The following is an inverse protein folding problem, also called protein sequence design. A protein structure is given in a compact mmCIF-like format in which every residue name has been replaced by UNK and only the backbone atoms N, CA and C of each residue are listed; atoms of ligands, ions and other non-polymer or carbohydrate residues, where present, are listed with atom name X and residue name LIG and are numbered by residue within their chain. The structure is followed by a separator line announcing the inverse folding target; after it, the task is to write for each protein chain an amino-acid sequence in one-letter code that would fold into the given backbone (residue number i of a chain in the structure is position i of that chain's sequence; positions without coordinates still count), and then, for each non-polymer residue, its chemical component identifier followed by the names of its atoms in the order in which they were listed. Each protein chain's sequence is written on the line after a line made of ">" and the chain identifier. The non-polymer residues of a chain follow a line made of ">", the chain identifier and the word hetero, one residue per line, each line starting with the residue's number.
data_IF_304178683425
#
_entry.id   IF_304178683425
#
_cell.length_a   1.000
_cell.length_b   1.000
_cell.length_c   1.000
_cell.angle_alpha   90.00
_cell.angle_beta   90.00
_cell.angle_gamma   90.00
#
_symmetry.space_group_name_H-M   'P 1'
#
loop_
_entity.id
_entity.type
_entity.pdbx_description
1 polymer ?
#
# COMPACT_ATOMS: atom_id res chain seq x y z
N UNK A 1 -29.95 8.48 -14.75
CA UNK A 1 -29.23 8.85 -13.34
C UNK A 1 -27.87 9.11 -14.38
N UNK A 2 -27.23 10.26 -14.15
CA UNK A 2 -26.16 10.99 -14.81
C UNK A 2 -24.74 9.89 -13.97
N UNK A 3 -23.74 9.86 -15.05
CA UNK A 3 -22.48 9.41 -14.72
C UNK A 3 -22.27 10.51 -13.30
N UNK A 4 -22.33 11.38 -13.41
CA UNK A 4 -22.11 12.68 -12.44
C UNK A 4 -22.46 12.26 -11.38
N UNK A 5 -23.57 12.11 -11.54
CA UNK A 5 -24.46 11.99 -10.01
C UNK A 5 -23.78 10.35 -9.20
N UNK A 6 -22.93 9.69 -9.61
CA UNK A 6 -22.50 8.37 -8.66
C UNK A 6 -21.50 8.60 -8.42
N UNK A 7 -20.72 9.79 -8.88
CA UNK A 7 -19.43 10.29 -8.70
C UNK A 7 -19.52 10.66 -7.59
N UNK A 8 -20.90 11.51 -7.25
CA UNK A 8 -20.72 12.62 -5.90
C UNK A 8 -21.37 11.41 -5.20
N UNK A 9 -21.05 9.97 -4.60
CA UNK A 9 -21.24 8.97 -3.49
C UNK A 9 -20.01 9.34 -2.98
N UNK A 10 -20.53 9.64 -1.59
CA UNK A 10 -19.21 9.54 -0.64
C UNK A 10 -18.20 8.11 -0.48
N UNK A 11 -18.85 7.00 -1.01
CA UNK A 11 -18.30 5.70 -1.16
C UNK A 11 -17.10 5.40 -2.02
N UNK A 12 -17.06 6.10 -3.51
CA UNK A 12 -16.42 6.21 -4.11
C UNK A 12 -14.95 7.29 -3.92
N UNK A 13 -15.33 8.30 -2.84
CA UNK A 13 -13.95 9.40 -2.39
C UNK A 13 -13.86 8.43 -1.55
N UNK A 14 -14.25 7.73 -0.43
CA UNK A 14 -13.29 6.74 0.48
C UNK A 14 -12.95 5.71 0.07
N UNK A 15 -12.76 4.95 -0.76
CA UNK A 15 -12.36 4.14 -1.26
C UNK A 15 -11.37 4.86 -2.17
N UNK A 16 -11.29 5.78 -3.05
CA UNK A 16 -10.36 6.86 -3.42
C UNK A 16 -9.10 7.22 -2.66
N UNK A 17 -9.90 7.52 -1.42
CA UNK A 17 -8.73 7.96 -0.20
C UNK A 17 -7.98 6.50 0.22
N UNK A 18 -9.05 5.27 0.50
CA UNK A 18 -8.01 4.14 0.72
C UNK A 18 -7.24 3.84 -0.17
N UNK A 19 -7.26 3.55 -1.61
CA UNK A 19 -6.33 3.58 -2.44
C UNK A 19 -4.98 4.49 -2.41
N UNK A 20 -5.46 5.26 -1.86
CA UNK A 20 -4.52 6.86 -2.16
C UNK A 20 -3.31 6.21 -1.18
N UNK A 21 -3.69 6.46 0.34
CA UNK A 21 -3.11 5.43 1.18
C UNK A 21 -2.17 4.51 1.30
N UNK A 22 -2.55 3.36 0.42
CA UNK A 22 -2.11 1.75 0.18
C UNK A 22 -1.72 2.55 -0.83
N UNK A 23 -1.21 2.96 -1.56
CA UNK A 23 -0.18 3.49 -2.84
C UNK A 23 1.19 3.91 -2.35
N UNK A 24 0.74 4.81 -0.80
CA UNK A 24 1.87 5.56 -0.18
C UNK A 24 2.55 4.54 0.53
N UNK A 25 2.12 3.68 1.18
CA UNK A 25 2.85 2.18 1.68
C UNK A 25 3.76 1.60 0.66
N UNK A 26 2.63 1.15 -0.63
CA UNK A 26 3.11 0.61 -1.64
C UNK A 26 5.10 1.52 -2.33
N UNK A 27 4.77 2.38 -2.75
CA UNK A 27 5.88 3.14 -3.21
C UNK A 27 6.59 3.83 -2.18
N UNK A 28 6.30 3.46 -1.18
CA UNK A 28 7.59 3.78 0.03
C UNK A 28 8.49 2.50 -0.02
N UNK A 29 7.92 1.44 0.11
CA UNK A 29 9.09 -0.19 -0.06
C UNK A 29 9.41 0.50 -1.22
N UNK A 30 8.96 0.62 -2.43
CA UNK A 30 9.30 0.41 -4.18
C UNK A 30 10.63 1.72 -4.37
N UNK A 31 9.92 2.86 -3.99
CA UNK A 31 11.42 3.94 -4.22
C UNK A 31 12.32 3.86 -2.77
N UNK A 32 11.97 3.68 -1.75
CA UNK A 32 12.57 3.90 -0.68
C UNK A 32 13.42 2.93 0.10
N UNK A 33 13.02 1.71 -0.11
CA UNK A 33 13.33 0.39 0.55
C UNK A 33 14.55 -0.11 0.59
N UNK A 34 15.09 -0.02 -0.90
CA UNK A 34 16.58 -0.41 -0.74
C UNK A 34 17.40 0.94 -0.84
N UNK A 35 17.29 1.98 -0.89
CA UNK A 35 18.13 3.09 0.80
C UNK A 35 17.71 2.85 1.93
N UNK A 36 17.06 2.48 2.18
CA UNK A 36 16.35 1.84 3.84
C UNK A 36 17.48 0.77 4.19
N UNK A 37 17.72 -0.46 3.50
CA UNK A 37 18.76 -1.18 3.81
C UNK A 37 20.07 -1.43 3.80
N UNK A 38 20.24 -0.60 2.88
CA UNK A 38 21.41 0.25 2.66
C UNK A 38 21.97 0.84 3.97
N UNK A 39 21.50 1.84 4.39
CA UNK A 39 21.99 2.87 4.97
C UNK A 39 21.52 2.71 6.53
N UNK A 40 20.17 1.96 6.42
CA UNK A 40 19.91 1.81 8.00
C UNK A 40 20.28 0.17 8.54
N UNK A 41 20.53 -0.43 7.92
CA UNK A 41 20.67 -2.27 7.97
C UNK A 41 21.88 -2.67 7.42
N UNK A 42 23.02 -1.54 6.48
CA UNK A 42 23.62 -2.20 6.31
C UNK A 42 23.96 -3.10 5.09
N UNK A 43 22.80 -3.35 4.55
CA UNK A 43 23.34 -4.34 3.63
C UNK A 43 23.87 -3.57 1.98
N UNK A 44 24.38 -4.81 1.16
CA UNK A 44 24.86 -4.68 0.34
C UNK A 44 23.73 -3.92 -1.08
N UNK A 45 24.35 -3.89 -1.91
CA UNK A 45 23.43 -2.75 -3.50
C UNK A 45 22.87 -4.36 -3.86
N UNK A 46 23.59 -5.29 -3.90
CA UNK A 46 23.18 -6.68 -4.85
C UNK A 46 21.70 -6.77 -3.65
N UNK A 47 22.29 -6.90 -2.67
CA UNK A 47 21.31 -7.71 -1.22
C UNK A 47 19.92 -6.87 -1.39
N UNK A 48 19.98 -5.59 -0.99
CA UNK A 48 18.87 -4.57 -1.12
C UNK A 48 18.02 -4.55 -2.03
N UNK A 49 18.88 -4.94 -3.85
CA UNK A 49 17.88 -4.67 -4.88
C UNK A 49 17.23 -5.93 -4.72
N UNK A 50 17.58 -7.65 -4.13
CA UNK A 50 17.29 -8.76 -4.41
C UNK A 50 16.23 -8.99 -3.43
N UNK A 51 16.40 -8.48 -2.36
CA UNK A 51 15.19 -8.65 -1.65
C UNK A 51 14.06 -7.44 -1.87
N UNK A 52 14.12 -6.26 -2.18
CA UNK A 52 13.24 -5.06 -2.58
C UNK A 52 12.14 -5.79 -3.59
N UNK A 53 13.19 -6.75 -4.54
CA UNK A 53 12.44 -7.25 -5.78
C UNK A 53 11.47 -8.53 -5.10
N UNK A 54 11.32 -8.86 -4.38
CA UNK A 54 10.68 -9.86 -3.89
C UNK A 54 9.45 -9.28 -3.58
N UNK A 55 9.13 -8.76 -3.14
CA UNK A 55 7.57 -8.13 -3.18
C UNK A 55 7.07 -7.94 -4.54
N UNK A 56 7.61 -7.38 -5.23
CA UNK A 56 7.13 -7.05 -7.14
C UNK A 56 6.36 -8.52 -7.38
N UNK A 57 7.79 -9.24 -7.66
CA UNK A 57 6.82 -11.14 -7.65
C UNK A 57 5.89 -11.16 -7.18
N UNK A 58 5.61 -11.65 -5.76
CA UNK A 58 4.50 -11.94 -4.85
C UNK A 58 3.28 -11.48 -5.00
N UNK A 59 3.44 -9.80 -5.40
CA UNK A 59 2.25 -8.95 -5.45
C UNK A 59 1.58 -9.36 -7.06
N UNK A 60 2.30 -9.96 -7.96
CA UNK A 60 1.93 -10.39 -9.17
C UNK A 60 1.06 -11.51 -8.51
N UNK A 61 1.81 -12.64 -7.63
CA UNK A 61 0.96 -13.63 -7.17
C UNK A 61 -0.40 -13.72 -6.50
N UNK A 62 -0.07 -12.66 -5.25
CA UNK A 62 -1.35 -12.02 -4.41
C UNK A 62 -2.26 -11.15 -5.69
N UNK A 63 -1.83 -10.36 -6.56
CA UNK A 63 -3.00 -9.70 -7.61
C UNK A 63 -3.91 -10.97 -8.34
N UNK A 64 -3.33 -12.36 -8.70
CA UNK A 64 -4.02 -13.18 -9.66
C UNK A 64 -4.41 -13.98 -8.28
N UNK A 65 -4.15 -14.45 -7.20
CA UNK A 65 -4.86 -14.90 -6.42
C UNK A 65 -5.76 -14.26 -5.69
N UNK A 66 -5.60 -13.08 -5.90
CA UNK A 66 -6.91 -12.38 -4.98
C UNK A 66 -8.76 -12.46 -5.23
N UNK A 67 -8.92 -13.00 -6.44
CA UNK A 67 -10.21 -13.36 -7.24
C UNK A 67 -10.46 -14.34 -6.50
N UNK A 68 -9.59 -15.89 -6.67
CA UNK A 68 -9.92 -17.05 -5.88
C UNK A 68 -10.16 -16.92 -4.41
N UNK A 69 -9.14 -15.59 -3.80
CA UNK A 69 -9.84 -15.80 -2.25
C UNK A 69 -10.81 -15.19 -1.87
N UNK A 70 -11.40 -14.24 -2.79
CA UNK A 70 -12.75 -13.32 -2.40
C UNK A 70 -14.01 -14.14 -3.06
N UNK A 71 -14.17 -15.10 -3.56
CA UNK A 71 -14.87 -15.89 -4.34
C UNK A 71 -15.26 -17.08 -3.81
N UNK A 72 -14.20 -17.99 -2.98
CA UNK A 72 -13.94 -19.17 -2.57
C UNK A 72 -13.81 -18.57 -1.16
N UNK A 73 -13.28 -17.92 -0.31
CA UNK A 73 -13.25 -17.88 1.50
C UNK A 73 -14.33 -16.96 1.74
N UNK A 74 -14.33 -15.70 0.92
CA UNK A 74 -15.45 -14.71 1.35
C UNK A 74 -16.45 -14.73 1.11
N UNK A 75 -17.08 -15.22 0.27
CA UNK A 75 -18.57 -15.63 -0.54
C UNK A 75 -18.70 -14.06 -1.29
N UNK A 76 -17.83 -13.37 -1.56
CA UNK A 76 -17.90 -12.26 -2.31
C UNK A 76 -17.70 -10.80 -1.58
N UNK A 77 -17.73 -11.12 -0.16
CA UNK A 77 -17.51 -10.08 0.49
C UNK A 77 -15.69 -9.86 0.79
N UNK A 78 -15.96 -8.54 0.03
CA UNK A 78 -14.72 -8.05 -0.06
C UNK A 78 -13.88 -7.19 1.01
N UNK A 79 -14.69 -6.55 1.83
CA UNK A 79 -14.30 -5.76 3.17
C UNK A 79 -13.26 -7.16 3.89
N UNK A 80 -13.60 -7.72 4.54
CA UNK A 80 -13.19 -8.49 5.38
C UNK A 80 -11.68 -8.92 4.90
N UNK A 81 -11.62 -9.51 3.56
CA UNK A 81 -10.05 -9.63 3.09
C UNK A 81 -9.02 -8.61 2.73
N UNK A 82 -9.59 -7.19 2.40
CA UNK A 82 -9.11 -6.06 2.19
C UNK A 82 -8.39 -5.87 3.95
N UNK A 83 -9.20 -5.98 4.97
CA UNK A 83 -8.82 -5.73 6.23
C UNK A 83 -7.84 -6.61 6.60
N UNK A 84 -7.70 -7.71 6.30
CA UNK A 84 -7.07 -9.09 6.64
C UNK A 84 -6.01 -8.69 5.93
N UNK A 85 -5.74 -8.08 4.82
CA UNK A 85 -4.65 -8.21 4.01
C UNK A 85 -3.99 -6.63 3.96
N UNK A 86 -4.60 -5.99 4.53
CA UNK A 86 -4.09 -5.02 4.78
C UNK A 86 -3.87 -4.48 6.52
N UNK A 87 -4.01 -5.94 7.60
CA UNK A 87 -3.38 -6.07 8.87
C UNK A 87 -1.84 -6.38 8.16
N UNK A 88 -2.12 -7.62 7.63
CA UNK A 88 -0.58 -8.47 7.18
C UNK A 88 0.38 -7.32 6.41
N UNK A 89 0.02 -6.37 5.21
CA UNK A 89 0.41 -5.03 5.16
C UNK A 89 0.94 -4.52 6.12
N UNK A 90 0.67 -3.91 7.19
CA UNK A 90 0.96 -3.15 8.13
C UNK A 90 2.17 -4.20 8.81
N UNK A 91 1.64 -5.07 9.09
CA UNK A 91 2.50 -6.20 9.63
C UNK A 91 3.69 -5.90 9.43
N UNK A 92 3.71 -6.80 7.82
CA UNK A 92 5.20 -7.24 7.09
C UNK A 92 5.87 -5.81 7.10
N UNK A 93 5.31 -4.51 6.95
CA UNK A 93 6.19 -3.03 6.81
C UNK A 93 6.42 -3.05 8.08
N UNK A 94 6.22 -2.91 9.40
CA UNK A 94 6.43 -2.57 10.81
C UNK A 94 7.74 -3.84 10.91
N UNK A 95 7.43 -5.09 10.44
CA UNK A 95 8.79 -6.56 10.36
C UNK A 95 9.82 -5.79 9.57
N UNK A 96 9.74 -5.18 8.62
CA UNK A 96 10.81 -4.82 7.53
C UNK A 96 11.43 -3.79 8.21
N UNK A 97 10.80 -2.64 8.64
CA UNK A 97 11.37 -1.49 9.33
C UNK A 97 12.23 -1.66 10.69
N UNK A 98 11.38 -2.59 11.50
CA UNK A 98 12.09 -2.47 13.08
C UNK A 98 12.85 -4.19 13.27
N UNK A 99 12.33 -4.97 12.07
CA UNK A 99 12.75 -6.40 12.32
C UNK A 99 14.05 -6.78 12.94
N UNK A 100 14.90 -5.97 12.38
CA UNK A 100 16.25 -5.99 12.55
C UNK A 100 17.34 -6.53 11.78
N UNK A 101 18.00 -6.71 11.27
CA UNK A 101 18.84 -6.88 10.29
C UNK A 101 19.50 -8.08 9.55
N UNK A 102 18.51 -9.34 9.86
CA UNK A 102 18.60 -10.22 9.57
C UNK A 102 18.21 -10.75 8.27
N UNK A 103 19.15 -11.40 7.18
CA UNK A 103 18.74 -11.66 5.80
C UNK A 103 17.48 -11.89 5.61
N UNK A 104 16.99 -13.01 6.37
CA UNK A 104 15.45 -14.08 6.30
C UNK A 104 14.77 -13.50 6.62
N UNK A 105 14.55 -12.12 7.98
CA UNK A 105 13.59 -11.47 8.69
C UNK A 105 13.20 -10.05 7.32
N UNK A 106 14.46 -9.51 6.65
CA UNK A 106 13.77 -8.87 5.37
C UNK A 106 13.59 -9.24 4.00
N UNK A 107 13.75 -11.14 4.84
CA UNK A 107 12.86 -11.84 2.76
C UNK A 107 11.83 -12.06 3.31
N UNK A 108 11.45 -12.53 4.56
CA UNK A 108 9.96 -12.56 5.33
C UNK A 108 9.13 -11.14 5.36
N UNK A 109 9.65 -10.60 5.21
CA UNK A 109 8.71 -9.21 5.20
C UNK A 109 8.29 -9.00 4.06
N UNK A 110 9.30 -8.91 3.00
CA UNK A 110 8.69 -8.64 1.45
C UNK A 110 8.08 -9.70 1.02
N UNK A 111 7.87 -10.85 1.23
CA UNK A 111 7.19 -12.01 0.78
C UNK A 111 5.80 -11.83 1.45
N UNK A 112 5.32 -11.37 2.46
CA UNK A 112 4.40 -11.00 3.13
C UNK A 112 3.59 -9.78 2.67
N UNK A 113 4.53 -8.52 2.29
CA UNK A 113 3.88 -7.33 2.27
C UNK A 113 3.63 -7.47 0.70
N UNK A 114 4.76 -8.36 -0.45
CA UNK A 114 4.31 -8.38 -1.52
C UNK A 114 2.47 -9.00 -1.82
N UNK A 115 2.76 -9.86 -1.25
CA UNK A 115 1.43 -10.76 -1.07
C UNK A 115 0.10 -10.03 -0.98
N UNK A 116 0.32 -9.01 -0.01
CA UNK A 116 -0.55 -8.04 1.06
C UNK A 116 -0.69 -7.26 -0.03
N UNK A 117 0.13 -6.55 -0.54
CA UNK A 117 -0.37 -5.48 -1.25
C UNK A 117 -0.86 -5.94 -2.92
N UNK A 118 -0.23 -7.17 -3.27
CA UNK A 118 -0.97 -7.36 -4.64
C UNK A 118 -2.42 -7.77 -4.49
N UNK A 119 -2.85 -8.14 -3.34
CA UNK A 119 -4.58 -8.23 -2.63
C UNK A 119 -4.90 -7.38 -2.84
N UNK A 120 -4.32 -6.09 -1.96
CA UNK A 120 -5.36 -4.85 -1.54
C UNK A 120 -5.16 -3.61 -3.16
N UNK A 121 -4.39 -3.98 -4.04
CA UNK A 121 -4.52 -3.05 -5.20
C UNK A 121 -5.67 -4.02 -6.16
N UNK A 122 -5.95 -5.28 -5.88
CA UNK A 122 -6.92 -5.90 -6.69
C UNK A 122 -8.55 -5.06 -6.01
N UNK A 123 -8.25 -5.34 -4.64
CA UNK A 123 -9.46 -5.08 -3.74
C UNK A 123 -9.99 -3.27 -3.66
N UNK A 124 -9.19 -2.81 -3.59
CA UNK A 124 -8.96 -1.24 -3.33
C UNK A 124 -8.70 -0.40 -4.52
N UNK A 125 -7.99 -0.98 -5.23
CA UNK A 125 -7.81 0.06 -6.97
C UNK A 125 -8.54 -0.59 -8.32
N UNK A 126 -8.97 -1.70 -7.91
CA UNK A 126 -10.65 -2.15 -8.58
C UNK A 126 -11.62 -2.68 -7.85
N UNK A 127 -11.64 -3.85 -7.61
CA UNK A 127 -13.06 -4.71 -7.42
C UNK A 127 -14.37 -4.01 -6.53
N UNK A 128 -13.99 -3.31 -5.58
CA UNK A 128 -14.67 -2.37 -4.67
C UNK A 128 -15.19 -1.34 -5.39
N UNK A 129 -14.14 -0.44 -6.26
CA UNK A 129 -15.13 0.32 -7.13
C UNK A 129 -16.33 -0.35 -7.98
N UNK A 130 -15.72 -1.20 -8.78
CA UNK A 130 -17.18 -1.99 -9.70
C UNK A 130 -18.36 -2.09 -8.74
N UNK A 131 -17.93 -2.82 -7.70
CA UNK A 131 -18.81 -3.11 -6.74
C UNK A 131 -19.83 -1.78 -6.10
N UNK A 132 -19.65 -0.50 -6.03
CA UNK A 132 -19.88 0.31 -5.75
C UNK A 132 -21.02 1.18 -6.28
N UNK A 133 -20.38 1.21 -8.01
CA UNK A 133 -21.34 1.70 -8.89
C UNK A 133 -21.62 0.43 -10.17
N UNK A 134 -22.56 1.01 -10.56
CA UNK A 134 -23.36 0.21 -11.95
C UNK A 134 -22.17 0.43 -13.11
N UNK A 135 -22.63 -0.99 -13.63
CA UNK A 135 -21.46 -0.52 -14.73
C UNK A 135 -21.20 0.04 -15.34
N UNK A 136 -22.03 1.07 -15.95
CA UNK A 136 -22.09 2.46 -16.54
C UNK A 136 -21.46 3.07 -16.50
N UNK A 137 -21.01 3.14 -15.23
CA UNK A 137 -20.23 4.28 -14.26
C UNK A 137 -18.47 3.79 -13.65
N UNK A 138 -18.39 2.64 -13.92
CA UNK A 138 -17.26 1.30 -13.25
C UNK A 138 -15.78 2.38 -13.97
N UNK A 139 -15.94 2.40 -15.35
CA UNK A 139 -14.61 3.33 -15.58
C UNK A 139 -14.31 4.92 -14.98
N UNK A 140 -15.60 5.44 -14.50
CA UNK A 140 -15.33 6.78 -14.14
C UNK A 140 -14.90 6.57 -12.58
N UNK A 141 -15.25 5.42 -11.98
CA UNK A 141 -14.97 5.15 -10.59
C UNK A 141 -13.80 4.78 -10.65
N UNK A 142 -13.24 3.97 -11.52
CA UNK A 142 -11.88 3.45 -11.21
C UNK A 142 -10.63 4.52 -12.07
N UNK A 143 -11.05 5.98 -13.00
CA UNK A 143 -10.31 6.78 -12.98
C UNK A 143 -9.78 7.59 -11.81
N UNK A 144 -11.30 8.03 -11.19
CA UNK A 144 -11.08 8.53 -10.01
C UNK A 144 -10.43 7.86 -8.84
N UNK A 145 -10.28 6.52 -8.62
CA UNK A 145 -9.38 6.36 -7.61
C UNK A 145 -7.69 6.32 -8.26
N UNK A 146 -7.78 5.91 -9.27
CA UNK A 146 -6.41 5.78 -9.89
C UNK A 146 -5.68 7.04 -9.91
N UNK A 147 -6.06 8.16 -10.03
CA UNK A 147 -5.77 9.36 -10.21
C UNK A 147 -5.20 10.10 -9.09
N UNK A 148 -6.15 9.67 -7.98
CA UNK A 148 -6.23 9.70 -6.36
C UNK A 148 -5.07 9.14 -6.38
N UNK A 149 -4.91 7.59 -6.24
CA UNK A 149 -3.82 6.43 -6.22
C UNK A 149 -2.07 7.32 -6.19
N UNK A 150 -2.61 7.51 -7.73
CA UNK A 150 -1.33 7.96 -8.47
C UNK A 150 -0.62 9.60 -7.82
N UNK A 151 -0.99 10.03 -7.70
CA UNK A 151 -1.09 11.71 -7.17
C UNK A 151 -0.60 11.35 -5.44
N UNK A 152 -0.94 10.79 -4.65
CA UNK A 152 -0.98 10.15 -3.90
C UNK A 152 0.81 9.52 -3.60
N UNK A 153 1.05 8.46 -4.70
CA UNK A 153 2.41 7.99 -4.42
C UNK A 153 3.49 9.58 -4.73
N UNK A 154 3.16 10.47 -6.15
CA UNK A 154 4.26 11.14 -6.05
C UNK A 154 4.21 12.38 -5.03
N UNK A 155 3.08 12.34 -3.99
CA UNK A 155 2.85 13.30 -2.63
C UNK A 155 3.85 12.28 -1.36
N UNK A 156 3.70 11.59 -1.76
CA UNK A 156 4.79 10.01 -1.22
C UNK A 156 6.23 10.34 -1.10
N UNK A 157 6.56 10.16 -2.58
CA UNK A 157 8.02 9.98 -2.95
C UNK A 157 8.70 11.73 -2.63
N UNK A 158 7.69 12.47 -2.52
CA UNK A 158 8.26 14.53 -2.22
C UNK A 158 8.87 14.13 -1.04
N UNK A 159 7.41 13.93 -0.20
CA UNK A 159 7.28 13.63 1.55
C UNK A 159 8.23 12.72 2.06
N UNK A 160 8.65 12.12 1.88
CA UNK A 160 9.59 10.73 2.42
C UNK A 160 10.63 11.08 1.77
N UNK A 161 11.33 11.73 0.68
CA UNK A 161 12.77 12.23 0.64
C UNK A 161 12.76 13.46 1.47
N UNK A 162 12.13 14.52 1.52
CA UNK A 162 12.00 15.38 2.98
C UNK A 162 12.46 15.25 4.08
N UNK A 163 11.49 14.20 4.81
CA UNK A 163 11.72 13.68 5.97
C UNK A 163 12.75 13.24 6.01
N UNK A 164 13.70 12.48 5.35
CA UNK A 164 14.77 11.91 5.14
C UNK A 164 15.48 12.77 4.96
N UNK A 165 15.90 13.56 4.52
CA UNK A 165 16.98 14.94 3.79
C UNK A 165 16.81 15.72 5.42
N UNK A 166 15.75 16.25 6.25
CA UNK A 166 15.51 17.20 7.12
C UNK A 166 16.02 16.22 8.69
N UNK A 167 16.08 14.37 8.44
CA UNK A 167 17.02 13.95 9.48
C UNK A 167 18.34 13.30 9.39
N UNK A 168 18.70 13.44 8.44
CA UNK A 168 20.50 13.70 8.28
C UNK A 168 21.11 14.37 8.98
N UNK A 169 22.00 13.60 9.96
CA UNK A 169 22.84 14.29 10.73
C UNK A 169 24.62 13.72 10.14
N UNK A 170 25.33 14.79 9.90
CA UNK A 170 26.48 14.56 9.40
C UNK A 170 27.38 14.73 10.50
N UNK A 171 28.77 13.49 10.73
CA UNK A 171 29.41 13.33 11.85
C UNK A 171 30.70 13.99 11.61
N UNK A 172 31.44 14.27 12.13
CA UNK A 172 32.40 14.95 12.60
C UNK A 172 33.54 14.50 11.61
N UNK A 173 33.31 13.12 11.28
CA UNK A 173 33.96 12.57 10.35
C UNK A 173 33.89 12.62 8.62
N UNK A 174 32.64 13.58 8.53
CA UNK A 174 31.96 13.78 7.23
C UNK A 174 30.55 12.55 6.88
N UNK A 175 30.58 11.44 7.58
CA UNK A 175 29.92 10.28 7.60
C UNK A 175 28.19 10.68 7.60
N UNK A 176 27.62 10.62 6.82
CA UNK A 176 25.96 10.58 6.88
C UNK A 176 25.29 9.71 7.84
N UNK A 177 24.49 9.85 8.53
CA UNK A 177 23.47 9.19 9.54
C UNK A 177 22.36 9.35 8.98
N UNK A 178 21.50 8.53 8.94
CA UNK A 178 20.09 8.61 8.32
C UNK A 178 19.20 7.90 9.74
N UNK A 179 18.20 8.85 10.48
CA UNK A 179 17.54 8.73 10.83
C UNK A 179 16.14 8.83 10.28
N UNK A 180 15.25 7.36 9.81
CA UNK A 180 14.11 6.95 9.23
C UNK A 180 12.86 7.03 10.01
N UNK A 181 13.39 7.14 11.39
CA UNK A 181 12.26 6.98 12.40
C UNK A 181 10.55 7.81 11.93
N UNK A 182 11.41 9.45 11.94
CA UNK A 182 9.75 10.21 11.15
C UNK A 182 8.94 9.28 9.99
N UNK A 183 9.98 8.92 9.05
CA UNK A 183 9.73 8.41 7.48
C UNK A 183 8.84 7.28 7.48
N UNK A 184 9.39 6.28 8.74
CA UNK A 184 8.78 4.71 9.06
C UNK A 184 7.63 5.14 9.85
N UNK A 185 7.26 6.09 10.33
CA UNK A 185 5.81 6.11 11.20
C UNK A 185 5.05 6.94 9.87
N UNK A 186 5.73 7.60 9.00
CA UNK A 186 4.51 8.01 7.80
C UNK A 186 4.03 6.93 7.32
N UNK A 187 5.43 5.93 6.90
CA UNK A 187 4.95 4.46 5.71
C UNK A 187 3.85 3.75 6.68
N UNK A 188 3.93 3.73 8.17
CA UNK A 188 2.82 2.95 8.68
C UNK A 188 1.70 3.53 8.77
N UNK A 189 1.43 4.85 9.13
CA UNK A 189 0.12 5.32 9.32
C UNK A 189 -0.62 5.23 8.12
N UNK A 190 -0.24 5.55 6.86
CA UNK A 190 -0.52 5.57 5.83
C UNK A 190 -1.17 4.17 5.65
N UNK A 191 -0.59 3.26 5.99
CA UNK A 191 -0.86 1.40 5.90
C UNK A 191 -2.04 0.98 6.36
N UNK A 192 -1.44 1.77 7.92
CA UNK A 192 -3.24 1.48 9.01
C UNK A 192 -4.18 2.42 8.32
N UNK A 193 -4.23 3.37 7.93
CA UNK A 193 -5.26 4.54 7.40
C UNK A 193 -5.98 3.40 6.12
N UNK A 194 -5.03 2.82 5.28
CA UNK A 194 -5.81 2.28 4.19
C UNK A 194 -6.41 1.20 4.02
N UNK A 195 -6.41 0.04 5.41
CA UNK A 195 -7.62 -0.49 5.26
C UNK A 195 -8.25 -0.16 6.39
N UNK A 196 -8.33 0.69 7.57
CA UNK A 196 -9.45 1.70 8.42
C UNK A 196 -10.64 1.88 7.36
N UNK A 197 -10.17 2.61 6.35
CA UNK A 197 -10.78 3.49 5.62
C UNK A 197 -12.24 3.09 4.76
N UNK A 198 -11.99 1.72 4.01
CA UNK A 198 -13.13 1.16 3.80
C UNK A 198 -14.24 0.68 4.65
N UNK A 199 -14.08 0.52 5.75
CA UNK A 199 -14.76 -0.21 7.37
C UNK A 199 -15.66 0.90 7.02
N UNK A 200 -15.83 2.63 7.12
CA UNK A 200 -16.69 3.20 6.81
C UNK A 200 -17.53 3.18 6.31
N UNK A 201 -17.41 2.41 5.21
CA UNK A 201 -18.56 2.08 3.96
C UNK A 201 -19.45 1.10 4.98
N UNK A 202 -20.77 1.80 5.29
CA UNK A 202 -21.57 1.05 5.60
C UNK A 202 -22.39 0.16 3.93
N UNK A 203 -22.57 -0.95 4.04
CA UNK A 203 -23.56 -1.87 3.24
C UNK A 203 -24.81 -0.48 2.41
N UNK A 204 -24.30 -0.41 1.25
CA UNK A 204 -25.09 0.08 0.42
C UNK A 204 -25.65 -0.77 -0.14
N UNK A 205 -26.92 -1.81 -0.02
CA UNK A 205 -27.83 -2.81 -0.64
C UNK A 205 -28.12 -2.26 -2.21
N UNK A 206 -27.21 -2.75 -2.75
CA UNK A 206 -27.29 -2.50 -4.00
C UNK A 206 -28.81 -3.33 -4.52
N UNK A 207 -29.92 -2.26 -4.30
CA UNK A 207 -31.10 -2.66 -4.51
C UNK A 207 -31.00 -3.57 -6.27
N UNK A 208 -31.33 -4.51 -6.75
CA UNK A 208 -30.96 -5.36 -7.94
C UNK A 208 -32.09 -4.77 -9.20
#
# INVERSE_FOLDING_TARGET
>A
MCIRDRLRTPAVWVLAAASAFMYISRYAINGWGVLFLQEAKGFSDVEAISVVSINALLGILGTVLSGWFSDKLFKGDRKIPALLFGILNSVALALFLYGGNAMWVNVLSMVLFGIAIGVLICFLGGLMAVDIVPRKATGAALGVVGIASYIAAGIQDVASGWLIDSHITVATDGAKHYDFGPVALFWIAASVISFLLPLMNRKQKTEA
#
